data_IF_962494555709
#
_entry.id   IF_962494555709
#
_cell.length_a   1.000
_cell.length_b   1.000
_cell.length_c   1.000
_cell.angle_alpha   90.00
_cell.angle_beta   90.00
_cell.angle_gamma   90.00
#
_symmetry.space_group_name_H-M   'P 1'
#
loop_
_entity.id
_entity.type
_entity.pdbx_description
1 polymer ?
#
# COMPACT_ATOMS: atom_id res chain seq x y z
N UNK A 1 13.81 17.40 -0.43
CA UNK A 1 12.74 17.39 0.07
C UNK A 1 11.36 17.01 -0.18
N UNK A 2 11.02 17.95 -1.44
CA UNK A 2 9.46 17.78 -2.15
C UNK A 2 9.14 16.21 -2.57
N UNK A 3 10.46 15.22 -2.86
CA UNK A 3 10.21 13.76 -3.36
C UNK A 3 9.20 13.00 -1.95
N UNK A 4 10.10 13.20 -0.94
CA UNK A 4 9.65 12.52 0.40
C UNK A 4 8.25 13.03 0.80
N UNK A 5 7.88 14.50 0.94
CA UNK A 5 6.57 14.82 0.47
C UNK A 5 5.48 14.18 0.52
N UNK A 6 5.91 13.96 -1.06
CA UNK A 6 5.39 13.31 -2.34
C UNK A 6 4.92 12.12 -1.90
N UNK A 7 6.74 11.13 -1.72
CA UNK A 7 5.91 10.00 -1.27
C UNK A 7 5.07 9.28 -0.19
N UNK A 8 5.05 10.69 1.23
CA UNK A 8 4.76 10.46 2.11
C UNK A 8 3.49 10.37 1.90
N UNK A 9 2.80 11.73 0.78
CA UNK A 9 1.47 11.73 0.48
C UNK A 9 0.69 10.23 -0.12
N UNK A 10 1.26 10.21 -1.04
CA UNK A 10 0.82 8.48 -1.82
C UNK A 10 0.66 7.52 -1.00
N UNK A 11 1.70 7.54 -0.26
CA UNK A 11 1.07 6.33 0.77
C UNK A 11 0.09 6.53 1.69
N UNK A 12 -0.17 7.70 2.12
CA UNK A 12 -1.02 8.40 2.94
C UNK A 12 -2.80 8.49 1.78
N UNK A 13 -2.42 8.46 0.55
CA UNK A 13 -3.65 8.09 -0.33
C UNK A 13 -4.47 6.92 -0.17
N UNK A 14 -3.22 6.39 -0.50
CA UNK A 14 -3.58 4.44 -0.28
C UNK A 14 -4.15 4.17 0.89
N UNK A 15 -3.37 4.86 1.93
CA UNK A 15 -4.42 4.47 3.55
C UNK A 15 -5.60 5.08 3.59
N UNK A 16 -5.84 5.91 3.54
CA UNK A 16 -7.13 6.54 2.99
C UNK A 16 -8.34 6.39 1.93
N UNK A 17 -7.97 5.64 0.83
CA UNK A 17 -8.58 4.47 0.01
C UNK A 17 -9.03 2.99 0.12
N UNK A 18 -7.70 2.97 1.13
CA UNK A 18 -8.11 1.71 1.79
C UNK A 18 -9.57 1.64 2.92
N UNK A 19 -8.96 2.43 3.66
CA UNK A 19 -9.79 2.87 4.90
C UNK A 19 -11.03 3.36 4.54
N UNK A 20 -11.11 3.93 3.14
CA UNK A 20 -12.87 4.65 2.74
C UNK A 20 -12.94 3.31 2.06
N UNK A 21 -12.84 2.45 1.66
CA UNK A 21 -12.93 1.60 0.74
C UNK A 21 -13.93 0.24 1.74
N UNK A 22 -13.16 0.03 2.66
CA UNK A 22 -13.40 -0.88 3.88
C UNK A 22 -14.85 0.02 4.62
N UNK A 23 -14.49 1.45 4.64
CA UNK A 23 -16.36 2.01 5.39
C UNK A 23 -17.53 1.98 4.55
N UNK A 24 -16.84 2.27 3.07
CA UNK A 24 -18.10 2.33 2.22
C UNK A 24 -19.04 0.97 2.05
N UNK A 25 -18.33 -0.12 2.92
CA UNK A 25 -18.62 -1.57 2.33
C UNK A 25 -19.27 -1.65 3.45
N UNK A 26 -18.69 -1.48 4.61
CA UNK A 26 -19.81 -1.53 6.22
C UNK A 26 -20.91 -0.88 6.21
N UNK A 27 -20.42 0.28 5.56
CA UNK A 27 -21.55 1.26 5.84
C UNK A 27 -23.18 0.47 4.72
N UNK A 28 -22.61 0.54 3.58
CA UNK A 28 -23.76 -0.83 2.69
C UNK A 28 -24.61 -1.43 3.03
N UNK A 29 -23.44 -2.47 4.15
CA UNK A 29 -23.48 -4.07 3.99
C UNK A 29 -24.71 -4.80 4.32
N UNK A 30 -25.96 -4.02 4.58
CA UNK A 30 -27.19 -4.21 4.13
C UNK A 30 -28.03 -4.10 2.81
N UNK A 31 -27.40 -3.07 2.10
CA UNK A 31 -27.67 -3.27 1.25
C UNK A 31 -26.71 -4.24 -0.07
N UNK A 32 -26.01 -4.08 0.52
CA UNK A 32 -24.86 -5.86 -0.56
C UNK A 32 -25.52 -7.27 -0.07
N UNK A 33 -25.95 -6.88 1.19
CA UNK A 33 -26.86 -8.55 1.76
C UNK A 33 -27.83 -8.08 0.55
N UNK A 34 -29.14 -7.38 0.82
CA UNK A 34 -30.40 -7.03 0.29
C UNK A 34 -30.28 -7.26 -1.26
N UNK A 35 -29.12 -7.29 -2.19
CA UNK A 35 -28.78 -7.36 -3.65
C UNK A 35 -28.47 -9.19 -3.74
N UNK A 36 -28.24 -10.00 -2.37
CA UNK A 36 -27.74 -11.18 -2.86
C UNK A 36 -26.42 -11.60 -3.83
N UNK A 37 -25.17 -10.46 -3.85
CA UNK A 37 -24.53 -10.35 -4.77
C UNK A 37 -23.29 -11.28 -3.48
N UNK A 38 -23.38 -12.38 -3.81
CA UNK A 38 -22.40 -13.11 -3.45
C UNK A 38 -20.82 -13.01 -3.45
N UNK A 39 -20.66 -12.20 -3.19
CA UNK A 39 -18.87 -11.71 -2.99
C UNK A 39 -18.87 -11.59 -1.64
N UNK A 40 -17.04 -12.26 -1.24
CA UNK A 40 -16.47 -12.01 0.05
C UNK A 40 -16.20 -10.45 0.44
N UNK A 41 -17.61 -9.86 0.48
CA UNK A 41 -17.61 -8.64 0.66
C UNK A 41 -16.98 -8.25 2.13
N UNK A 42 -16.81 -9.67 3.46
CA UNK A 42 -16.10 -9.13 5.16
C UNK A 42 -15.02 -9.56 4.51
N UNK A 43 -14.54 -10.33 3.50
CA UNK A 43 -12.84 -10.43 3.08
C UNK A 43 -11.80 -9.35 2.54
N UNK A 44 -13.17 -8.63 1.87
CA UNK A 44 -12.60 -6.80 1.12
C UNK A 44 -12.08 -6.24 2.22
N UNK A 45 -13.36 -6.37 3.05
CA UNK A 45 -13.42 -5.11 4.36
C UNK A 45 -11.82 -5.30 4.80
N UNK A 46 -11.37 -6.80 5.49
CA UNK A 46 -10.18 -6.83 5.88
C UNK A 46 -9.29 -6.57 5.43
N UNK A 47 -9.00 -7.13 4.22
CA UNK A 47 -8.00 -6.76 3.48
C UNK A 47 -7.40 -5.76 3.33
N UNK A 48 -8.66 -4.61 2.27
CA UNK A 48 -8.40 -3.28 2.48
C UNK A 48 -8.35 -2.67 3.50
N UNK A 49 -8.95 -2.63 4.95
CA UNK A 49 -8.96 -2.07 6.06
C UNK A 49 -7.12 -2.64 6.79
N UNK A 50 -6.83 -3.44 6.81
CA UNK A 50 -5.38 -4.05 6.94
C UNK A 50 -3.96 -3.50 5.99
N UNK A 51 -4.63 -3.39 4.75
CA UNK A 51 -3.71 -2.46 3.63
C UNK A 51 -3.45 -1.27 4.24
N UNK A 52 -4.92 -0.45 4.29
CA UNK A 52 -5.56 0.91 5.18
C UNK A 52 -4.04 1.46 5.88
N UNK A 53 -4.60 0.35 7.12
CA UNK A 53 -3.91 0.54 8.62
C UNK A 53 -2.32 0.27 8.20
N UNK A 54 -1.52 -0.71 7.20
CA UNK A 54 -0.23 -0.78 7.19
C UNK A 54 0.08 0.32 6.07
N UNK A 55 -0.32 1.23 5.11
CA UNK A 55 0.14 2.40 4.32
C UNK A 55 0.12 3.12 5.06
N UNK A 56 -0.72 4.09 6.38
CA UNK A 56 -0.50 4.43 7.33
C UNK A 56 0.21 4.61 8.25
N UNK A 57 0.82 3.21 8.46
CA UNK A 57 2.14 3.27 9.56
C UNK A 57 3.21 3.44 8.53
N UNK A 58 3.33 3.16 7.61
CA UNK A 58 4.65 3.30 6.44
C UNK A 58 4.44 4.85 6.04
N UNK A 59 3.61 5.69 6.46
CA UNK A 59 3.47 6.97 6.30
C UNK A 59 4.03 7.45 6.73
N UNK A 60 3.51 7.29 8.51
CA UNK A 60 3.92 8.09 9.35
C UNK A 60 5.47 7.53 9.91
N UNK A 61 5.99 5.94 9.38
CA UNK A 61 7.60 6.14 9.48
C UNK A 61 8.44 6.68 8.50
N UNK A 62 7.31 7.00 7.08
CA UNK A 62 8.64 7.75 5.88
C UNK A 62 8.61 9.23 6.20
N UNK A 63 7.84 9.66 7.31
CA UNK A 63 7.37 10.97 7.86
C UNK A 63 8.55 11.38 9.07
N UNK A 64 8.48 10.46 9.98
CA UNK A 64 9.67 9.69 11.25
C UNK A 64 10.96 9.79 10.24
N UNK A 65 10.97 9.25 9.41
CA UNK A 65 12.30 9.06 7.93
C UNK A 65 13.02 7.55 8.71
N UNK A 66 12.04 7.03 9.44
CA UNK A 66 12.33 5.38 10.02
C UNK A 66 13.23 4.41 8.41
N UNK A 67 14.23 4.14 8.89
CA UNK A 67 15.05 3.23 7.93
C UNK A 67 14.03 2.24 7.55
N UNK A 68 13.47 1.24 8.66
CA UNK A 68 12.49 0.58 8.33
C UNK A 68 11.68 1.12 7.11
N UNK A 69 10.91 2.01 7.43
CA UNK A 69 9.56 2.53 6.37
C UNK A 69 10.28 2.32 4.78
N UNK A 70 11.46 2.94 4.68
CA UNK A 70 11.81 3.28 3.46
C UNK A 70 12.25 1.99 3.20
N UNK A 71 13.14 0.91 3.36
CA UNK A 71 13.19 -0.50 3.08
C UNK A 71 11.78 -1.01 2.83
N UNK A 72 10.55 -1.02 3.39
CA UNK A 72 9.40 -1.34 3.19
C UNK A 72 8.35 -1.05 2.30
N UNK A 73 8.52 -0.16 2.18
CA UNK A 73 7.86 0.65 1.22
C UNK A 73 7.79 0.17 -0.22
N UNK A 74 8.81 0.20 -0.88
CA UNK A 74 8.45 -1.00 -1.92
C UNK A 74 8.20 -2.50 -1.92
N UNK A 75 8.36 -2.77 -1.57
CA UNK A 75 7.69 -4.49 -1.55
C UNK A 75 6.73 -4.62 -1.09
N UNK A 76 6.30 -3.68 -0.30
CA UNK A 76 4.42 -3.08 0.44
C UNK A 76 4.28 -2.64 -0.98
N UNK A 77 4.17 -1.70 -1.54
CA UNK A 77 3.64 -1.23 -2.80
C UNK A 77 3.16 -2.16 -4.22
N UNK A 78 4.30 -3.41 -4.27
CA UNK A 78 4.47 -4.30 -5.08
C UNK A 78 3.97 -5.60 -4.81
N UNK A 79 3.21 -5.90 -3.80
CA UNK A 79 2.41 -6.46 -2.96
C UNK A 79 0.94 -6.53 -3.06
N UNK A 80 0.88 -4.93 -2.32
CA UNK A 80 -0.42 -4.15 -2.98
C UNK A 80 -0.87 -4.07 -4.31
N UNK A 81 -0.06 -4.02 -5.44
CA UNK A 81 -0.82 -3.78 -6.31
C UNK A 81 -1.06 -5.29 -7.18
N UNK A 82 -0.15 -6.28 -6.86
CA UNK A 82 -0.66 -8.23 -7.22
C UNK A 82 -1.48 -7.71 -6.65
N UNK A 83 -2.11 -8.11 -5.17
CA UNK A 83 -3.38 -7.83 -4.83
C UNK A 83 -4.19 -7.40 -5.38
N UNK A 84 -3.97 -5.66 -5.21
CA UNK A 84 -5.89 -5.05 -6.10
C UNK A 84 -5.34 -5.99 -7.47
N UNK A 85 -4.69 -6.02 -8.54
CA UNK A 85 -4.87 -6.85 -9.66
C UNK A 85 -5.26 -8.14 -9.46
N UNK A 86 -4.87 -9.10 -8.47
CA UNK A 86 -5.17 -10.30 -8.41
C UNK A 86 -6.70 -10.52 -7.63
N UNK A 87 -7.34 -9.64 -6.89
CA UNK A 87 -8.48 -9.30 -6.43
C UNK A 87 -9.49 -9.21 -7.67
N UNK A 88 -8.98 -8.04 -8.72
CA UNK A 88 -9.99 -7.20 -9.27
C UNK A 88 -10.01 -9.26 -10.76
N UNK A 89 -8.93 -9.75 -10.43
CA UNK A 89 -8.76 -10.70 -11.50
C UNK A 89 -9.81 -11.97 -11.18
N UNK A 90 -9.52 -12.05 -10.31
CA UNK A 90 -10.83 -13.14 -9.57
C UNK A 90 -12.42 -13.09 -9.47
N UNK A 91 -12.39 -11.88 -8.37
CA UNK A 91 -13.64 -11.19 -8.03
C UNK A 91 -14.80 -10.16 -9.55
N UNK A 92 -14.26 -9.97 -10.53
CA UNK A 92 -14.42 -9.17 -11.71
C UNK A 92 -15.40 -10.03 -11.97
N UNK A 93 -16.66 -9.72 -11.35
CA UNK A 93 -18.00 -10.26 -11.52
C UNK A 93 -18.99 -9.92 -13.06
N UNK A 94 -18.28 -9.57 -14.11
CA UNK A 94 -19.03 -8.50 -15.21
C UNK A 94 -17.95 -8.32 -16.47
N UNK A 95 -18.62 -8.33 -17.75
CA UNK A 95 -17.79 -7.65 -18.47
C UNK A 95 -17.62 -6.31 -18.45
N UNK A 96 -18.43 -5.21 -17.62
CA UNK A 96 -18.36 -4.18 -17.28
C UNK A 96 -16.61 -4.36 -16.61
N UNK A 97 -16.26 -4.88 -16.01
CA UNK A 97 -14.69 -4.74 -15.04
C UNK A 97 -13.57 -5.41 -15.65
N UNK A 98 -13.81 -5.97 -16.44
CA UNK A 98 -12.68 -6.72 -17.34
C UNK A 98 -12.55 -5.67 -18.36
N UNK A 99 -12.78 -4.61 -18.57
CA UNK A 99 -12.10 -3.48 -19.39
C UNK A 99 -11.64 -2.83 -18.32
N UNK A 100 -12.01 -2.91 -17.18
CA UNK A 100 -10.74 -1.69 -16.19
C UNK A 100 -9.87 -2.56 -15.73
N UNK A 101 -9.34 -3.57 -15.98
CA UNK A 101 -8.54 -4.67 -15.67
C UNK A 101 -7.08 -4.31 -16.11
N UNK A 102 -7.38 -3.81 -17.77
CA UNK A 102 -5.74 -3.12 -17.93
C UNK A 102 -5.67 -1.86 -17.95
N UNK A 103 -6.38 -1.38 -17.41
CA UNK A 103 -6.39 0.40 -16.78
C UNK A 103 -5.49 -0.10 -15.50
N UNK A 104 -6.08 -0.75 -14.72
CA UNK A 104 -5.94 -1.39 -12.89
C UNK A 104 -4.49 -2.00 -12.84
N UNK A 105 -4.30 -2.49 -14.13
CA UNK A 105 -2.57 -3.22 -13.74
C UNK A 105 -1.79 -2.24 -14.63
N UNK A 106 -2.10 -1.33 -16.15
CA UNK A 106 -1.50 -0.31 -15.79
C UNK A 106 -1.23 1.10 -14.84
N UNK A 107 -1.68 1.02 -14.17
CA UNK A 107 -2.25 2.13 -13.09
C UNK A 107 -1.20 1.52 -11.81
N UNK A 108 -1.33 0.44 -11.46
CA UNK A 108 -0.57 -0.19 -10.84
C UNK A 108 0.73 -0.59 -11.37
N UNK A 109 1.48 -0.77 -12.54
CA UNK A 109 2.75 -0.34 -12.88
C UNK A 109 3.48 0.80 -12.72
N UNK A 110 2.58 1.71 -13.15
CA UNK A 110 3.11 3.03 -13.03
C UNK A 110 3.16 3.71 -11.60
N UNK A 111 2.29 3.08 -10.81
CA UNK A 111 2.58 3.60 -9.27
C UNK A 111 3.48 2.67 -8.77
N UNK A 112 3.80 1.74 -8.90
CA UNK A 112 4.90 0.79 -8.66
C UNK A 112 6.24 1.82 -8.89
N UNK A 113 6.53 1.49 -10.39
CA UNK A 113 7.37 2.83 -11.07
C UNK A 113 7.44 4.31 -10.62
N UNK A 114 6.27 4.79 -10.52
CA UNK A 114 6.97 5.85 -9.59
C UNK A 114 7.03 5.98 -8.06
N UNK A 115 7.05 4.82 -7.29
CA UNK A 115 7.10 4.81 -6.27
C UNK A 115 8.84 3.89 -5.81
N UNK A 116 9.02 3.05 -7.30
CA UNK A 116 10.33 3.16 -7.65
C UNK A 116 11.53 4.36 -7.97
N UNK A 117 11.10 4.98 -8.29
CA UNK A 117 12.03 6.20 -9.17
C UNK A 117 11.79 7.05 -7.24
N UNK A 118 10.88 7.74 -6.63
CA UNK A 118 10.92 8.40 -5.74
C UNK A 118 11.94 7.88 -4.66
N UNK A 119 11.45 6.31 -4.68
CA UNK A 119 13.25 5.81 -3.76
C UNK A 119 14.62 6.39 -4.12
N UNK A 120 14.42 6.15 -5.21
CA UNK A 120 16.00 6.54 -5.40
C UNK A 120 16.32 7.88 -4.97
N UNK A 121 15.55 8.94 -5.43
CA UNK A 121 15.66 9.61 -4.78
C UNK A 121 15.88 10.44 -3.61
N UNK A 122 15.18 9.68 -2.44
CA UNK A 122 15.11 9.91 -0.84
C UNK A 122 16.21 8.79 -0.70
N UNK A 123 16.97 7.90 -1.30
CA UNK A 123 17.88 7.03 -0.60
C UNK A 123 19.18 8.39 0.22
N UNK A 124 19.22 9.28 -0.20
CA UNK A 124 20.44 10.10 0.68
C UNK A 124 19.78 10.58 2.24
N UNK A 125 18.40 10.69 1.93
CA UNK A 125 17.81 11.28 3.39
C UNK A 125 17.73 9.80 4.61
N UNK A 126 17.55 8.91 4.19
CA UNK A 126 17.68 7.78 5.12
C UNK A 126 18.96 6.84 5.39
N UNK A 127 20.34 7.14 4.92
CA UNK A 127 21.34 6.86 5.03
C UNK A 127 22.20 7.28 6.57
N UNK A 128 21.58 8.58 7.19
CA UNK A 128 22.28 8.73 8.25
C UNK A 128 21.81 7.68 9.19
N UNK A 129 20.31 7.54 9.62
CA UNK A 129 19.80 6.72 10.08
C UNK A 129 20.70 5.22 9.94
N UNK A 130 20.53 4.36 9.02
CA UNK A 130 21.34 3.14 8.28
C UNK A 130 22.14 2.76 8.95
N UNK A 131 23.51 3.91 8.92
CA UNK A 131 24.72 3.39 9.31
C UNK A 131 24.45 3.09 10.74
N UNK A 132 23.70 3.58 11.77
CA UNK A 132 24.01 3.75 13.28
C UNK A 132 22.90 2.43 13.35
N UNK A 133 21.78 2.22 12.68
CA UNK A 133 21.42 0.53 13.17
C UNK A 133 22.42 -0.38 12.79
N UNK A 134 22.97 -0.77 11.74
CA UNK A 134 24.69 -1.49 11.44
C UNK A 134 25.75 -1.57 12.05
N UNK A 135 25.74 -0.44 12.46
CA UNK A 135 26.86 -0.43 14.22
C UNK A 135 26.74 -1.34 15.27
N UNK A 136 24.72 -0.69 15.77
CA UNK A 136 24.24 -1.28 16.22
C UNK A 136 24.26 -3.24 16.25
N UNK A 137 23.71 -3.42 15.38
CA UNK A 137 23.85 -5.01 14.63
C UNK A 137 24.99 -5.69 14.93
N UNK A 138 26.01 -4.72 14.80
CA UNK A 138 26.93 -5.52 14.78
C UNK A 138 27.87 -6.16 16.03
N UNK A 139 27.54 -4.89 17.05
CA UNK A 139 27.70 -5.27 18.40
C UNK A 139 27.13 -6.17 19.36
N UNK A 140 26.21 -6.60 18.67
CA UNK A 140 25.11 -7.54 19.54
C UNK A 140 25.15 -9.08 19.00
N UNK A 141 26.44 -9.14 17.56
CA UNK A 141 26.69 -10.17 17.43
C UNK A 141 28.01 -10.77 18.05
N UNK A 142 29.23 -9.64 18.77
CA UNK A 142 30.65 -9.71 19.14
C UNK A 142 30.14 -10.01 20.65
N UNK A 143 29.08 -10.49 20.97
CA UNK A 143 28.56 -11.10 22.41
C UNK A 143 27.88 -12.00 22.83
#
# INVERSE_FOLDING_TARGET
>A
MWSLRLCTAVCLLLAIRGIGIAWTVLVNLEQYRALDVAGPWPLRVTLYGAWGVWFFRLSWGLWRRWGWAYYSMLPSLAAFAIFDVGWFALFAQAAFDRHRLPFVIVTSMLGVGLAWWLKLRIRSQFEVEGGIFWSKRQKKQQR
#
